data_IF_368735906751
#
_entry.id   IF_368735906751
#
_cell.length_a   1.000
_cell.length_b   1.000
_cell.length_c   1.000
_cell.angle_alpha   90.00
_cell.angle_beta   90.00
_cell.angle_gamma   90.00
#
_symmetry.space_group_name_H-M   'P 1'
#
loop_
_entity.id
_entity.type
_entity.pdbx_description
1 polymer ?
#
# COMPACT_ATOMS: atom_id res chain seq x y z
N UNK A 1 3.83 13.81 13.72
CA UNK A 1 4.51 14.26 12.80
C UNK A 1 3.72 13.51 11.36
N UNK A 2 3.90 14.62 10.27
CA UNK A 2 2.75 14.41 9.03
C UNK A 2 3.78 13.64 8.04
N UNK A 3 3.43 12.87 6.94
CA UNK A 3 4.02 12.84 5.98
C UNK A 3 4.99 13.72 5.17
N UNK A 4 4.42 15.11 5.19
CA UNK A 4 5.40 16.11 4.22
C UNK A 4 6.38 16.62 5.09
N UNK A 5 6.31 16.39 6.80
CA UNK A 5 7.90 17.29 7.56
C UNK A 5 8.69 15.55 7.28
N UNK A 6 8.17 14.52 7.71
CA UNK A 6 9.26 13.83 7.46
C UNK A 6 9.67 13.94 5.74
N UNK A 7 9.11 13.94 5.27
CA UNK A 7 9.89 13.79 3.53
C UNK A 7 10.77 15.18 3.42
N UNK A 8 10.15 16.36 4.20
CA UNK A 8 11.29 17.83 3.73
C UNK A 8 12.27 17.38 4.88
N UNK A 9 12.62 16.53 5.40
CA UNK A 9 13.52 15.72 6.98
C UNK A 9 14.59 16.46 5.64
N UNK A 10 16.03 16.23 6.23
CA UNK A 10 17.47 16.55 4.96
C UNK A 10 17.84 14.53 5.47
N UNK A 11 17.11 14.07 7.00
CA UNK A 11 17.18 12.58 7.43
C UNK A 11 16.11 11.73 6.73
N UNK A 12 15.55 12.16 6.21
CA UNK A 12 13.91 10.92 5.35
C UNK A 12 14.91 10.21 4.28
N UNK A 13 15.83 10.39 3.46
CA UNK A 13 16.76 9.48 2.67
C UNK A 13 17.89 10.31 1.97
N UNK A 14 18.98 9.61 2.59
CA UNK A 14 19.95 9.67 1.65
C UNK A 14 20.31 8.83 0.42
N UNK A 15 19.98 8.72 -0.93
CA UNK A 15 19.77 7.92 -1.62
C UNK A 15 20.74 6.57 -1.53
N UNK A 16 21.49 6.29 -0.41
CA UNK A 16 22.66 5.66 -0.10
C UNK A 16 22.15 4.35 1.03
N UNK A 17 21.49 4.97 1.52
CA UNK A 17 20.98 4.12 3.13
C UNK A 17 20.45 3.16 2.83
N UNK A 18 20.24 1.82 3.72
CA UNK A 18 19.63 0.26 3.21
C UNK A 18 18.30 0.92 4.27
N UNK A 19 17.48 -0.17 4.12
CA UNK A 19 16.20 -0.21 4.78
C UNK A 19 16.62 -0.57 6.19
N UNK A 20 17.73 -1.55 6.79
CA UNK A 20 17.91 -1.29 7.82
C UNK A 20 18.20 -0.66 8.72
N UNK A 21 18.91 0.20 8.10
CA UNK A 21 19.35 1.69 8.59
C UNK A 21 18.64 2.81 8.64
N UNK A 22 17.89 3.11 7.41
CA UNK A 22 16.48 3.74 7.46
C UNK A 22 15.47 3.59 9.05
N UNK A 23 15.30 2.13 8.74
CA UNK A 23 14.11 1.80 10.23
C UNK A 23 15.07 2.09 11.78
N UNK A 24 16.25 2.22 11.83
CA UNK A 24 16.72 2.48 13.11
C UNK A 24 17.32 3.96 13.18
N UNK A 25 16.32 4.76 11.99
CA UNK A 25 16.47 6.45 12.68
C UNK A 25 15.66 6.00 13.47
N UNK A 26 15.97 7.26 14.64
CA UNK A 26 14.90 7.54 16.11
C UNK A 26 13.70 8.00 15.81
N UNK A 27 13.19 8.75 15.08
CA UNK A 27 11.99 9.36 13.87
C UNK A 27 11.76 7.82 13.94
N UNK A 28 11.73 7.33 12.76
CA UNK A 28 11.08 5.99 12.22
C UNK A 28 10.58 5.29 13.49
N UNK A 29 11.76 5.10 13.97
CA UNK A 29 11.69 3.65 15.26
C UNK A 29 10.93 4.04 16.46
N UNK A 30 10.26 5.64 16.42
CA UNK A 30 9.30 6.08 17.26
C UNK A 30 7.86 5.59 16.98
N UNK A 31 7.61 5.57 15.74
CA UNK A 31 6.14 5.46 14.79
C UNK A 31 5.81 4.08 15.35
N UNK A 32 6.82 3.53 15.92
CA UNK A 32 6.43 1.70 16.03
C UNK A 32 5.85 1.01 15.22
N UNK A 33 5.83 1.35 13.76
CA UNK A 33 5.01 0.61 12.60
C UNK A 33 5.69 -0.59 12.51
N UNK A 34 5.06 -1.91 11.99
CA UNK A 34 5.40 -3.10 11.36
C UNK A 34 6.29 -2.77 10.32
N UNK A 35 7.77 -3.45 10.45
CA UNK A 35 8.73 -3.03 9.53
C UNK A 35 7.80 -3.16 7.98
N UNK A 36 7.30 -4.10 7.54
CA UNK A 36 6.45 -4.20 6.31
C UNK A 36 5.66 -3.05 5.62
N UNK A 37 5.08 -2.31 6.62
CA UNK A 37 4.18 -1.18 6.25
C UNK A 37 5.65 -0.28 6.55
N UNK A 38 6.72 -0.04 7.27
CA UNK A 38 7.31 1.00 6.98
C UNK A 38 8.28 1.15 6.00
N UNK A 39 8.56 -0.24 5.32
CA UNK A 39 9.21 -0.31 4.06
C UNK A 39 8.25 0.15 2.85
N UNK A 40 7.26 -0.52 2.72
CA UNK A 40 6.20 -0.39 1.66
C UNK A 40 5.99 1.49 1.25
N UNK A 41 5.82 1.93 2.68
CA UNK A 41 5.26 3.36 2.93
C UNK A 41 6.00 4.36 2.64
N UNK A 42 7.12 4.25 3.47
CA UNK A 42 8.03 5.67 4.09
C UNK A 42 9.32 5.08 3.47
N UNK A 43 9.76 4.30 2.81
CA UNK A 43 11.17 3.89 2.36
C UNK A 43 11.43 3.70 0.94
N UNK A 44 9.79 3.33 0.66
CA UNK A 44 9.75 2.79 -0.95
C UNK A 44 9.35 4.22 -2.06
N UNK A 45 7.92 4.51 -0.80
CA UNK A 45 7.42 5.61 -1.58
C UNK A 45 7.40 7.04 -0.87
N UNK A 46 8.19 7.00 0.27
CA UNK A 46 7.92 8.35 1.30
C UNK A 46 8.19 9.42 0.86
N UNK A 47 8.80 9.60 -0.29
CA UNK A 47 9.84 10.39 -0.94
C UNK A 47 9.32 10.63 -2.45
N UNK A 48 8.38 9.60 -2.95
CA UNK A 48 7.36 10.23 -4.07
C UNK A 48 6.34 11.15 -4.20
N UNK A 49 6.67 12.17 -5.28
CA UNK A 49 6.36 13.53 -4.94
C UNK A 49 4.98 13.61 -5.29
N UNK A 50 4.07 13.09 -5.93
CA UNK A 50 2.44 12.18 -6.21
C UNK A 50 2.50 11.85 -4.97
N UNK A 51 2.52 10.66 -3.87
CA UNK A 51 2.16 9.81 -3.00
C UNK A 51 2.55 10.97 -1.95
N UNK A 52 3.26 11.86 -1.53
CA UNK A 52 3.84 12.25 -0.45
C UNK A 52 2.28 13.57 -0.89
N UNK A 53 2.37 14.20 -1.99
CA UNK A 53 1.43 15.00 -2.49
C UNK A 53 -0.05 14.70 -1.64
N UNK A 54 -0.63 13.61 -1.99
CA UNK A 54 -1.98 13.04 -1.82
C UNK A 54 -2.41 12.71 -0.42
N UNK A 55 -0.78 12.35 0.43
CA UNK A 55 -0.88 12.05 1.64
C UNK A 55 -0.20 12.81 2.81
N UNK A 56 0.11 14.14 2.10
CA UNK A 56 1.19 15.29 2.94
C UNK A 56 0.35 15.22 4.73
N UNK A 57 -1.01 15.09 4.54
CA UNK A 57 -1.67 15.38 5.70
C UNK A 57 -2.26 14.15 6.86
N UNK A 58 -1.42 13.23 6.28
CA UNK A 58 -1.59 12.09 7.48
C UNK A 58 -0.89 12.22 8.43
N UNK A 59 -1.15 12.56 9.78
CA UNK A 59 -0.37 12.50 10.83
C UNK A 59 0.11 11.09 11.43
N UNK A 60 1.47 10.62 10.99
CA UNK A 60 2.39 9.22 10.93
C UNK A 60 1.90 8.76 12.82
N UNK A 61 1.84 9.39 13.93
CA UNK A 61 1.81 9.23 15.01
C UNK A 61 0.58 8.68 15.44
N UNK A 62 -0.69 8.97 14.72
CA UNK A 62 -1.76 8.83 14.86
C UNK A 62 -2.31 7.48 13.98
N UNK A 63 -1.23 6.34 13.38
CA UNK A 63 -1.96 5.64 12.25
C UNK A 63 -1.45 4.54 13.16
N UNK A 64 -2.61 3.60 13.35
CA UNK A 64 -2.07 2.25 13.73
C UNK A 64 -2.26 0.97 12.69
N UNK A 65 -1.81 0.46 12.97
CA UNK A 65 -1.40 -1.15 12.04
C UNK A 65 -1.68 -2.03 11.69
N UNK A 66 -2.56 -2.76 11.27
CA UNK A 66 -3.08 -4.16 11.27
C UNK A 66 -3.11 -4.92 10.15
N UNK A 67 -3.25 -5.98 10.52
CA UNK A 67 -3.23 -7.16 9.16
C UNK A 67 -4.26 -7.47 9.29
N UNK A 68 -5.63 -7.19 8.44
CA UNK A 68 -6.52 -7.56 8.05
C UNK A 68 -7.09 -8.51 6.83
N UNK A 69 -8.18 -9.72 7.09
CA UNK A 69 -8.66 -10.21 6.06
C UNK A 69 -9.47 -9.16 5.30
N UNK A 70 -9.72 -8.42 3.88
CA UNK A 70 -10.35 -8.30 2.94
C UNK A 70 -11.31 -9.09 2.34
N UNK A 71 -12.10 -8.88 1.84
CA UNK A 71 -13.15 -9.50 0.71
C UNK A 71 -12.72 -9.23 -0.36
N UNK A 72 -12.09 -10.16 -1.68
CA UNK A 72 -11.39 -10.01 -2.90
C UNK A 72 -12.86 -8.60 -3.61
N UNK A 73 -14.28 -8.80 -3.40
CA UNK A 73 -15.16 -7.74 -3.58
C UNK A 73 -14.46 -6.73 -3.25
N UNK A 74 -14.28 -5.92 -1.87
CA UNK A 74 -14.28 -4.74 -1.52
C UNK A 74 -12.81 -4.03 -1.81
N UNK A 75 -11.64 -5.29 -2.39
CA UNK A 75 -10.16 -4.38 -2.86
C UNK A 75 -10.49 -4.36 -4.44
N UNK A 76 -11.97 -4.81 -4.97
CA UNK A 76 -11.84 -4.62 -6.44
C UNK A 76 -12.10 -3.89 -7.09
N UNK A 77 -13.40 -2.67 -5.54
CA UNK A 77 -13.92 -1.71 -5.37
C UNK A 77 -13.00 -0.54 -5.40
N UNK A 78 -12.05 -1.15 -4.60
CA UNK A 78 -11.41 0.29 -3.32
C UNK A 78 -10.93 1.17 -4.06
N UNK A 79 -10.68 2.71 -3.99
CA UNK A 79 -10.32 3.90 -4.85
C UNK A 79 -8.57 3.93 -4.17
N UNK A 80 -7.99 4.60 -5.07
CA UNK A 80 -6.61 5.04 -4.70
C UNK A 80 -6.76 6.70 -4.19
N UNK A 81 -5.61 7.12 -3.95
CA UNK A 81 -5.05 8.59 -4.38
C UNK A 81 -5.49 9.07 -5.44
N UNK A 82 -5.90 10.71 -5.24
CA UNK A 82 -5.89 11.19 -6.22
C UNK A 82 -5.43 11.55 -7.55
N UNK A 83 -3.98 11.18 -7.21
CA UNK A 83 -2.76 11.02 -8.33
C UNK A 83 -2.78 10.31 -9.36
N UNK A 84 -3.46 8.70 -8.15
CA UNK A 84 -3.70 7.40 -9.02
C UNK A 84 -4.75 7.13 -9.55
N UNK A 85 -5.63 7.95 -9.51
CA UNK A 85 -7.19 7.48 -10.18
C UNK A 85 -7.26 7.03 -11.54
N UNK A 86 -7.60 5.51 -11.76
CA UNK A 86 -7.59 4.81 -12.15
C UNK A 86 -6.55 4.19 -12.98
N UNK A 87 -5.65 3.90 -11.92
CA UNK A 87 -4.46 2.89 -11.85
C UNK A 87 -5.06 1.27 -11.77
N UNK A 88 -5.51 1.08 -11.00
CA UNK A 88 -6.21 0.26 -10.78
C UNK A 88 -6.63 -0.40 -12.03
N UNK A 89 -7.67 0.31 -12.49
CA UNK A 89 -8.08 -0.04 -13.52
C UNK A 89 -7.25 -0.65 -14.91
N UNK A 90 -6.04 0.48 -14.79
CA UNK A 90 -5.27 0.23 -16.35
C UNK A 90 -4.44 -1.09 -15.87
N UNK A 91 -4.35 -1.50 -14.43
CA UNK A 91 -3.69 -2.58 -14.22
C UNK A 91 -4.55 -3.96 -14.32
N UNK A 92 -6.09 -3.97 -13.87
CA UNK A 92 -7.09 -4.84 -14.62
C UNK A 92 -7.04 -5.05 -15.53
N UNK A 93 -6.67 -4.46 -16.55
CA UNK A 93 -7.05 -4.53 -18.12
C UNK A 93 -6.63 -5.71 -18.81
N UNK A 94 -4.34 -6.03 -17.93
CA UNK A 94 -3.84 -7.09 -18.32
C UNK A 94 -3.38 -7.36 -17.52
N UNK A 95 -4.12 -8.35 -16.20
CA UNK A 95 -3.63 -9.13 -15.32
C UNK A 95 -2.42 -10.14 -15.95
N UNK A 96 -2.10 -10.30 -16.47
CA UNK A 96 -0.72 -11.54 -17.39
C UNK A 96 0.20 -10.60 -17.43
N UNK A 97 -0.18 -10.02 -18.24
CA UNK A 97 1.00 -9.11 -18.66
C UNK A 97 1.68 -8.61 -17.00
N UNK A 98 1.23 -8.09 -16.21
CA UNK A 98 1.85 -7.44 -14.96
C UNK A 98 2.09 -8.83 -13.84
N UNK A 99 1.62 -9.87 -14.06
CA UNK A 99 2.53 -11.24 -12.94
C UNK A 99 3.53 -11.49 -14.05
N UNK A 100 3.49 -11.36 -15.67
CA UNK A 100 4.35 -11.99 -16.31
C UNK A 100 5.86 -11.10 -16.17
N UNK A 101 6.25 -9.84 -16.16
CA UNK A 101 7.13 -8.61 -15.76
C UNK A 101 7.17 -8.98 -13.87
N UNK A 102 6.85 -10.04 -13.47
CA UNK A 102 7.27 -10.16 -12.19
C UNK A 102 8.25 -11.39 -11.98
N UNK A 103 8.87 -11.63 -10.53
CA UNK A 103 9.47 -12.81 -10.02
C UNK A 103 8.44 -14.18 -10.43
N UNK A 104 8.71 -15.34 -10.98
CA UNK A 104 8.31 -15.97 -11.22
C UNK A 104 7.86 -16.84 -10.26
N UNK A 105 8.55 -16.96 -8.94
CA UNK A 105 7.62 -17.29 -7.48
C UNK A 105 6.26 -16.27 -7.52
N UNK A 106 6.20 -15.12 -7.52
CA UNK A 106 4.80 -14.39 -7.69
C UNK A 106 3.43 -14.81 -8.57
N UNK A 107 3.87 -15.46 -9.70
CA UNK A 107 3.20 -15.45 -10.64
C UNK A 107 2.53 -17.01 -10.16
N UNK A 108 3.50 -18.09 -9.68
CA UNK A 108 2.98 -19.58 -9.30
C UNK A 108 2.09 -19.22 -7.93
N UNK A 109 2.62 -18.38 -7.32
CA UNK A 109 1.84 -17.95 -5.87
C UNK A 109 0.03 -17.57 -6.04
N UNK A 110 0.04 -16.51 -7.17
CA UNK A 110 -1.80 -16.27 -7.68
C UNK A 110 -1.93 -17.36 -8.20
N UNK A 111 -1.31 -18.26 -8.82
CA UNK A 111 -2.05 -20.19 -9.62
C UNK A 111 -1.91 -20.52 -8.95
N UNK A 112 -1.57 -20.39 -7.70
CA UNK A 112 -2.10 -21.65 -6.78
C UNK A 112 -2.90 -21.46 -5.73
N UNK A 113 -2.59 -19.91 -5.07
CA UNK A 113 -3.43 -19.35 -4.31
C UNK A 113 -4.32 -18.73 -4.29
N UNK A 114 -4.39 -17.53 -5.38
CA UNK A 114 -5.48 -16.82 -6.07
C UNK A 114 -5.24 -15.55 -5.30
N UNK A 115 -3.95 -14.66 -4.52
CA UNK A 115 -3.55 -14.24 -3.40
C UNK A 115 -2.05 -13.84 -3.94
N UNK A 116 -1.68 -12.20 -3.12
CA UNK A 116 -0.40 -12.02 -3.40
C UNK A 116 0.59 -12.63 -2.26
N UNK A 117 1.84 -12.59 -2.31
CA UNK A 117 3.08 -13.02 -0.95
C UNK A 117 2.82 -12.33 -0.10
N UNK A 118 2.95 -11.03 -0.33
CA UNK A 118 3.26 -9.83 0.79
C UNK A 118 2.03 -8.54 0.39
N UNK A 119 0.97 -8.80 1.79
CA UNK A 119 0.06 -7.59 1.87
C UNK A 119 0.55 -6.15 1.34
N UNK A 120 -0.66 -5.58 0.64
CA UNK A 120 -0.78 -4.17 0.28
C UNK A 120 -1.20 -3.59 1.38
N UNK A 121 -1.16 -1.88 1.56
CA UNK A 121 -1.37 -1.14 2.23
C UNK A 121 -2.66 -0.40 1.85
N UNK A 122 -3.40 -0.67 3.23
CA UNK A 122 -4.42 0.52 2.82
C UNK A 122 -4.90 1.34 4.26
N UNK A 123 -5.62 2.15 3.71
CA UNK A 123 -5.69 3.26 4.92
C UNK A 123 -7.20 3.64 5.03
N UNK A 124 -7.82 3.67 6.39
CA UNK A 124 -8.78 4.42 6.57
C UNK A 124 -8.81 6.00 6.32
N UNK A 125 -9.87 6.28 5.28
CA UNK A 125 -9.94 7.88 4.57
C UNK A 125 -10.12 8.66 5.36
N UNK A 126 -10.91 8.44 6.98
CA UNK A 126 -10.85 9.26 8.17
C UNK A 126 -9.69 9.86 7.98
N UNK A 127 -8.46 9.00 7.74
CA UNK A 127 -7.12 9.74 8.49
C UNK A 127 -6.83 11.11 7.25
N UNK A 128 -7.27 11.18 6.28
CA UNK A 128 -7.08 11.67 5.12
C UNK A 128 -7.57 13.10 5.12
N UNK A 129 -7.45 14.52 4.82
CA UNK A 129 -7.88 15.46 4.66
C UNK A 129 -8.94 15.77 3.30
N UNK A 130 -10.07 15.92 3.13
CA UNK A 130 -11.00 16.06 4.31
C UNK A 130 -10.89 14.28 4.74
N UNK A 131 -11.81 14.33 5.65
CA UNK A 131 -12.15 12.95 6.44
C UNK A 131 -13.29 12.14 5.30
N UNK A 132 -13.22 11.36 5.30
CA UNK A 132 -14.22 10.60 4.50
C UNK A 132 -14.20 9.29 4.85
N UNK A 133 -15.48 8.17 4.65
CA UNK A 133 -15.47 6.87 4.89
C UNK A 133 -15.15 5.93 3.70
N UNK A 134 -14.60 4.83 4.14
CA UNK A 134 -14.45 3.80 3.95
C UNK A 134 -12.43 3.94 3.93
N UNK A 135 -12.16 2.50 3.12
CA UNK A 135 -10.75 1.63 2.98
C UNK A 135 -10.35 3.37 1.73
N UNK A 136 -9.07 2.90 1.12
CA UNK A 136 -8.08 3.17 0.51
C UNK A 136 -7.15 2.64 -0.13
N UNK A 137 -6.07 1.93 -1.17
CA UNK A 137 -4.88 1.67 -1.79
C UNK A 137 -4.51 2.56 -1.25
N UNK A 138 -2.98 2.89 -0.29
CA UNK A 138 -2.04 3.14 -0.38
C UNK A 138 -0.99 2.92 -1.36
N UNK A 139 -0.55 1.69 -1.35
CA UNK A 139 0.33 0.43 -2.14
C UNK A 139 0.11 -0.68 -2.25
N UNK A 140 0.15 -1.11 -3.39
CA UNK A 140 -0.44 -2.61 -3.80
C UNK A 140 -1.21 -2.49 -4.96
N UNK A 141 -0.70 -0.83 -5.51
CA UNK A 141 -2.26 -0.91 -6.57
C UNK A 141 -1.80 -1.83 -7.42
N UNK A 142 -0.81 -2.65 -8.10
CA UNK A 142 -0.64 -3.23 -9.12
C UNK A 142 -1.27 -4.48 -8.84
N UNK A 143 -0.71 -5.28 -7.10
CA UNK A 143 -1.52 -6.23 -6.96
C UNK A 143 -3.44 -6.21 -6.45
N UNK A 144 -3.74 -5.32 -6.51
CA UNK A 144 -5.38 -4.96 -6.40
C UNK A 144 -5.76 -4.95 -7.83
N UNK A 145 -4.75 -4.79 -8.73
CA UNK A 145 -5.32 -3.98 -10.01
C UNK A 145 -5.02 -6.24 -10.75
N UNK A 146 -4.07 -6.87 -10.38
CA UNK A 146 -4.30 -8.25 -10.93
C UNK A 146 -5.49 -8.38 -10.42
N UNK A 147 -5.73 -8.59 -8.66
CA UNK A 147 -6.82 -9.37 -8.31
C UNK A 147 -7.77 -9.01 -9.00
N UNK A 148 -8.55 -7.64 -9.13
CA UNK A 148 -9.31 -7.52 -10.00
C UNK A 148 -9.46 -7.73 -11.43
N UNK A 149 -8.38 -7.85 -12.52
CA UNK A 149 -8.75 -8.33 -13.69
C UNK A 149 -8.85 -9.96 -13.38
N UNK A 150 -8.06 -10.60 -12.49
CA UNK A 150 -8.10 -12.04 -12.53
C UNK A 150 -10.28 -12.36 -12.04
N UNK A 151 -10.58 -11.66 -11.32
CA UNK A 151 -11.94 -11.78 -10.75
C UNK A 151 -12.53 -11.34 -12.37
N UNK A 152 -12.82 -10.45 -12.84
CA UNK A 152 -13.31 -10.04 -13.92
C UNK A 152 -12.92 -11.22 -15.32
N UNK A 153 -11.91 -12.04 -15.36
CA UNK A 153 -11.77 -12.80 -16.14
C UNK A 153 -12.21 -14.26 -15.72
N UNK A 154 -12.63 -14.01 -14.64
CA UNK A 154 -13.18 -15.66 -13.40
C UNK A 154 -11.56 -16.24 -13.56
N UNK A 155 -10.78 -15.88 -12.98
CA UNK A 155 -9.64 -16.54 -13.11
C UNK A 155 -9.50 -16.99 -11.30
N UNK A 156 -9.06 -17.82 -11.07
CA UNK A 156 -8.72 -18.21 -9.40
C UNK A 156 -8.14 -17.00 -9.09
N UNK A 157 -8.95 -16.68 -7.51
CA UNK A 157 -9.15 -15.73 -7.00
C UNK A 157 -9.24 -15.80 -5.65
N UNK A 158 -8.84 -15.93 -4.45
CA UNK A 158 -9.29 -16.46 -2.79
C UNK A 158 -10.45 -15.69 -2.54
N UNK A 159 -11.42 -15.67 -1.62
CA UNK A 159 -12.17 -14.88 -1.20
C UNK A 159 -11.88 -13.97 -0.45
N UNK A 160 -10.90 -14.16 0.44
CA UNK A 160 -10.57 -13.11 1.64
C UNK A 160 -9.08 -12.62 1.27
N UNK A 161 -8.02 -11.65 1.67
CA UNK A 161 -6.99 -11.37 1.56
C UNK A 161 -6.51 -10.20 2.52
N UNK A 162 -5.03 -10.64 2.82
CA UNK A 162 -4.99 -10.05 3.80
C UNK A 162 -3.88 -9.04 3.18
N UNK A 163 -4.41 -7.50 4.12
CA UNK A 163 -3.74 -6.72 4.49
C UNK A 163 -3.16 -5.92 5.38
N UNK A 164 -2.34 -4.78 5.04
CA UNK A 164 -2.00 -4.38 6.21
C UNK A 164 -3.00 -2.73 6.12
N UNK A 165 -3.72 -2.28 7.21
CA UNK A 165 -4.53 -1.17 7.04
C UNK A 165 -4.28 -0.41 8.39
N UNK A 166 -4.27 0.61 7.57
CA UNK A 166 -3.99 1.88 8.72
C UNK A 166 -5.17 2.43 9.25
N UNK A 167 -5.46 2.45 10.75
CA UNK A 167 -6.57 3.49 11.76
C UNK A 167 -6.08 4.23 12.35
N UNK A 168 -7.20 5.38 12.61
CA UNK A 168 -6.92 5.81 13.91
C UNK A 168 -6.47 5.38 15.15
N UNK A 169 -5.12 5.73 15.84
CA UNK A 169 -4.65 5.14 17.02
C UNK A 169 -6.34 5.78 18.07
N UNK A 170 -6.59 5.09 18.56
CA UNK A 170 -7.51 5.09 19.43
C UNK A 170 -7.34 6.37 20.62
#
# INVERSE_FOLDING_TARGET
MNLAGLAASTQFRNDDITFEEFRMNPVIASLQWPDDVVEQFLYDHGDNGAFVYDYRGVDLAKVAWELEEISAKDLSEMPTGASDVGCIEGYAANPDHWLSVRRPEITRHWETHGTWMRPPILIDRQLLAPPVSGLQVLEGRTRVGILRGRRNQRLLVAPLHQAWVGRPSG
#
